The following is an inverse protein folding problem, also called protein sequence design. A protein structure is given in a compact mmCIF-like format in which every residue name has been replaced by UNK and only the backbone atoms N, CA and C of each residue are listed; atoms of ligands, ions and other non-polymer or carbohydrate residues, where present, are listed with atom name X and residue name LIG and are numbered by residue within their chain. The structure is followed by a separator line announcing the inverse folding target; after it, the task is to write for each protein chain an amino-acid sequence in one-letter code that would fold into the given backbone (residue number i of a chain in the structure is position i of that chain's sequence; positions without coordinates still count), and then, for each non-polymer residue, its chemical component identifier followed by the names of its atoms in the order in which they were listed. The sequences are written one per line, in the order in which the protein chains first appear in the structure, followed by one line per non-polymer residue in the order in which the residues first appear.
data_IF_833507171569
#
_entry.id   IF_833507171569
#
_cell.length_a   1.000
_cell.length_b   1.000
_cell.length_c   1.000
_cell.angle_alpha   90.00
_cell.angle_beta   90.00
_cell.angle_gamma   90.00
#
_symmetry.space_group_name_H-M   'P 1'
#
loop_
_entity.id
_entity.type
_entity.pdbx_description
1 polymer ?
#
# COMPACT_ATOMS: atom_id res chain seq x y z
N UNK A 1 9.76 7.87 -22.73
CA UNK A 1 10.39 6.60 -22.02
C UNK A 1 10.26 7.21 -20.23
N UNK A 2 10.69 8.49 -20.01
CA UNK A 2 10.89 9.50 -18.27
C UNK A 2 9.60 8.92 -17.75
N UNK A 3 8.46 9.38 -18.16
CA UNK A 3 7.01 8.97 -17.33
C UNK A 3 6.70 8.04 -17.04
N UNK A 4 7.14 6.90 -17.86
CA UNK A 4 7.00 5.20 -17.84
C UNK A 4 8.04 5.08 -16.06
N UNK A 5 9.11 5.42 -16.77
CA UNK A 5 10.02 5.46 -15.54
C UNK A 5 9.45 5.66 -14.22
N UNK A 6 9.22 6.74 -14.21
CA UNK A 6 8.59 7.81 -13.01
C UNK A 6 7.14 6.81 -11.97
N UNK A 7 6.53 6.61 -13.40
CA UNK A 7 5.19 5.89 -12.36
C UNK A 7 5.68 4.73 -12.50
N UNK A 8 6.74 3.54 -12.61
CA UNK A 8 7.05 2.86 -12.27
C UNK A 8 7.72 2.66 -10.80
N UNK A 9 8.79 3.92 -10.69
CA UNK A 9 9.23 4.26 -9.44
C UNK A 9 8.18 4.92 -8.60
N UNK A 10 7.40 5.50 -8.40
CA UNK A 10 5.90 6.01 -8.04
C UNK A 10 5.36 4.30 -7.57
N UNK A 11 4.88 3.74 -8.38
CA UNK A 11 4.30 2.02 -7.88
C UNK A 11 5.25 1.28 -6.82
N UNK A 12 6.25 1.54 -6.85
CA UNK A 12 7.57 0.66 -6.30
C UNK A 12 7.55 1.22 -4.41
N UNK A 13 7.67 2.85 -4.48
CA UNK A 13 7.53 3.51 -3.33
C UNK A 13 6.34 3.09 -2.46
N UNK A 14 4.99 3.15 -3.21
CA UNK A 14 3.62 3.21 -2.56
C UNK A 14 3.53 1.01 -2.38
N UNK A 15 4.17 0.26 -2.69
CA UNK A 15 4.62 -1.39 -2.62
C UNK A 15 5.46 -1.27 -1.51
N UNK A 16 6.46 -0.62 -1.15
CA UNK A 16 7.12 -0.54 -0.33
C UNK A 16 6.81 0.32 1.23
N UNK A 17 6.52 1.31 0.87
CA UNK A 17 5.83 2.08 2.32
C UNK A 17 4.54 1.39 2.62
N UNK A 18 3.97 0.53 2.40
CA UNK A 18 2.88 0.16 3.17
C UNK A 18 3.07 -1.82 3.17
N UNK A 19 4.81 -1.93 3.17
CA UNK A 19 4.91 -2.95 3.05
C UNK A 19 4.06 -4.14 2.82
N UNK A 20 3.34 -4.04 1.22
CA UNK A 20 2.58 -5.25 0.55
C UNK A 20 3.34 -6.34 0.45
N UNK A 21 4.94 -6.50 0.24
CA UNK A 21 5.69 -7.94 -0.48
C UNK A 21 6.10 -8.36 0.68
N UNK A 22 5.46 -9.61 1.04
CA UNK A 22 6.20 -10.32 2.12
C UNK A 22 6.89 -11.15 1.46
N UNK A 23 8.77 -10.65 1.54
CA UNK A 23 9.65 -11.04 1.56
C UNK A 23 10.52 -11.74 0.28
N UNK A 24 9.75 -13.05 -0.17
CA UNK A 24 10.40 -13.86 -1.46
C UNK A 24 8.86 -13.86 -2.48
N UNK A 25 7.98 -13.01 -2.12
CA UNK A 25 6.59 -12.83 -3.15
C UNK A 25 7.09 -11.55 -4.20
N UNK A 26 6.46 -11.64 -4.84
CA UNK A 26 6.30 -10.52 -5.97
C UNK A 26 5.22 -9.92 -6.43
N UNK A 27 4.23 -10.47 -5.70
CA UNK A 27 2.77 -10.44 -5.83
C UNK A 27 1.99 -10.46 -3.91
N UNK A 28 1.06 -9.51 -3.86
CA UNK A 28 0.20 -9.94 -2.77
C UNK A 28 -1.00 -9.71 -2.61
N UNK A 29 -2.08 -9.82 -1.81
CA UNK A 29 -3.83 -9.90 -2.43
C UNK A 29 -4.21 -8.38 -2.18
N UNK A 30 -5.53 -8.18 -3.36
CA UNK A 30 -5.97 -6.97 -3.10
C UNK A 30 -6.77 -6.88 -2.08
N UNK A 31 -6.92 -7.89 -0.50
CA UNK A 31 -7.33 -7.90 0.26
C UNK A 31 -6.44 -7.07 1.42
N UNK A 32 -4.96 -7.30 1.07
CA UNK A 32 -4.13 -7.07 2.02
C UNK A 32 -3.86 -5.64 2.37
N UNK A 33 -4.00 -5.24 0.68
CA UNK A 33 -3.92 -3.67 0.46
C UNK A 33 -5.14 -2.94 0.54
N UNK A 34 -6.42 -3.53 0.63
CA UNK A 34 -7.53 -2.26 1.17
C UNK A 34 -7.69 -2.53 2.94
N UNK A 35 -7.30 -3.39 3.27
CA UNK A 35 -6.74 -3.23 4.54
C UNK A 35 -5.52 -2.04 5.44
N UNK A 36 -4.55 -2.26 4.29
CA UNK A 36 -4.08 -1.10 4.73
C UNK A 36 -4.27 0.35 4.18
N UNK A 37 -5.31 0.28 3.62
CA UNK A 37 -5.87 1.61 2.90
C UNK A 37 -6.70 2.04 3.93
N UNK A 38 -7.58 1.22 4.49
CA UNK A 38 -8.91 1.08 5.65
C UNK A 38 -7.75 1.37 7.24
N UNK A 39 -6.92 0.89 7.61
CA UNK A 39 -6.31 1.34 8.76
C UNK A 39 -5.76 2.75 8.42
N UNK A 40 -4.79 3.37 7.41
CA UNK A 40 -4.79 4.85 6.69
C UNK A 40 -5.97 5.44 7.05
N UNK A 41 -7.12 4.98 6.74
CA UNK A 41 -8.14 5.89 6.75
C UNK A 41 -8.42 6.51 7.92
N UNK A 42 -8.77 5.41 9.23
CA UNK A 42 -9.07 5.31 9.76
C UNK A 42 -8.36 6.32 10.87
N UNK A 43 -6.69 5.98 10.78
CA UNK A 43 -6.12 6.82 11.50
C UNK A 43 -5.86 8.47 11.19
N UNK A 44 -6.51 8.76 9.85
CA UNK A 44 -6.39 9.73 9.53
C UNK A 44 -7.36 10.73 9.55
N UNK A 45 -8.74 10.03 9.97
CA UNK A 45 -9.78 10.60 10.40
C UNK A 45 -10.35 10.31 12.00
N UNK A 46 -9.77 9.85 12.77
CA UNK A 46 -9.70 9.58 14.04
C UNK A 46 -10.73 9.14 14.13
N UNK A 47 -11.17 7.63 13.66
CA UNK A 47 -12.32 6.69 13.84
C UNK A 47 -11.38 5.83 15.01
N UNK A 48 -11.73 5.60 16.07
CA UNK A 48 -11.52 4.36 16.73
C UNK A 48 -11.69 2.87 15.49
N UNK A 49 -11.33 2.16 15.67
CA UNK A 49 -11.79 0.67 14.98
C UNK A 49 -12.54 0.11 16.29
N UNK A 50 -13.83 0.48 16.02
CA UNK A 50 -14.98 0.08 17.28
C UNK A 50 -14.24 -2.06 16.92
N UNK A 51 -13.43 -2.40 17.61
CA UNK A 51 -13.25 -3.28 17.86
C UNK A 51 -14.45 -4.85 18.10
#
# INVERSE_FOLDING_TARGET
MDILKSEILRKRQLVEDRNLLVENKKYFKRSELAKKEEEAYFERCGYKTLG
#
